data_IF_487355792718
#
_entry.id   IF_487355792718
#
_cell.length_a   1.000
_cell.length_b   1.000
_cell.length_c   1.000
_cell.angle_alpha   90.00
_cell.angle_beta   90.00
_cell.angle_gamma   90.00
#
_symmetry.space_group_name_H-M   'P 1'
#
loop_
_entity.id
_entity.type
_entity.pdbx_description
1 polymer ?
#
# COMPACT_ATOMS: atom_id res chain seq x y z
N UNK A 1 -0.30 0.74 -15.53
CA UNK A 1 -0.99 0.30 -15.36
C UNK A 1 -2.55 -0.24 -15.46
N UNK A 2 -3.18 -1.07 -16.18
CA UNK A 2 -4.24 -0.79 -16.54
C UNK A 2 -5.59 -0.19 -15.87
N UNK A 3 -5.56 -0.44 -14.56
CA UNK A 3 -6.59 -0.27 -13.42
C UNK A 3 -6.29 1.45 -13.04
N UNK A 4 -5.15 1.40 -13.08
CA UNK A 4 -5.05 2.98 -13.04
C UNK A 4 -5.39 4.04 -13.92
N UNK A 5 -4.98 3.66 -15.31
CA UNK A 5 -5.33 4.01 -16.17
C UNK A 5 -6.95 3.88 -16.22
N UNK A 6 -7.90 3.07 -15.82
CA UNK A 6 -9.12 2.88 -15.65
C UNK A 6 -10.10 3.65 -14.71
N UNK A 7 -8.97 4.78 -14.23
CA UNK A 7 -9.42 5.43 -12.46
C UNK A 7 -9.58 4.72 -11.21
N UNK A 8 -8.73 3.67 -11.44
CA UNK A 8 -8.70 3.22 -9.47
C UNK A 8 -7.40 4.07 -9.53
N UNK A 9 -8.13 4.69 -8.17
CA UNK A 9 -6.91 5.69 -7.25
C UNK A 9 -6.51 5.66 -5.95
N UNK A 10 -6.61 4.16 -5.32
CA UNK A 10 -6.13 3.66 -3.89
C UNK A 10 -5.67 2.31 -4.19
N UNK A 11 -4.65 2.13 -3.37
CA UNK A 11 -4.09 0.60 -3.15
C UNK A 11 -4.95 0.17 -1.62
N UNK A 12 -6.12 -0.54 -1.32
CA UNK A 12 -6.09 -1.43 -0.17
C UNK A 12 -4.74 -2.15 0.36
N UNK A 13 -4.90 -1.76 1.43
CA UNK A 13 -4.08 -2.27 2.53
C UNK A 13 -2.84 -2.37 2.41
N UNK A 14 -1.82 -1.65 1.35
CA UNK A 14 -0.55 -2.14 0.70
C UNK A 14 0.25 -3.27 1.47
N UNK A 15 0.60 -4.24 0.35
CA UNK A 15 1.51 -5.25 0.92
C UNK A 15 1.18 -6.74 1.10
N UNK A 16 -0.34 -6.48 1.64
CA UNK A 16 -1.40 -7.40 1.86
C UNK A 16 -1.63 -7.98 1.14
N UNK A 17 -2.09 -9.28 0.53
CA UNK A 17 -3.17 -10.31 0.04
C UNK A 17 -2.65 -9.86 -1.51
N UNK A 18 -1.31 -9.71 -2.37
CA UNK A 18 -1.03 -8.73 -3.17
C UNK A 18 0.08 -9.54 -3.75
N UNK A 19 0.89 -9.45 -4.78
CA UNK A 19 2.13 -9.84 -5.04
C UNK A 19 2.68 -8.53 -4.64
N UNK A 20 4.23 -9.08 -4.12
CA UNK A 20 5.29 -8.21 -3.36
C UNK A 20 5.95 -7.59 -4.40
N UNK A 21 7.13 -6.86 -3.83
CA UNK A 21 8.05 -6.13 -4.31
C UNK A 21 9.10 -6.74 -4.97
N UNK A 22 9.23 -7.75 -6.06
CA UNK A 22 9.83 -8.08 -7.31
C UNK A 22 10.76 -7.53 -8.26
N UNK A 23 12.20 -7.72 -8.14
CA UNK A 23 12.87 -7.24 -9.29
C UNK A 23 12.55 -7.36 -10.54
N UNK A 24 12.10 -8.72 -10.73
CA UNK A 24 10.92 -8.75 -12.39
C UNK A 24 9.95 -8.91 -12.49
N UNK A 25 9.19 -8.39 -11.54
CA UNK A 25 7.83 -8.12 -11.48
C UNK A 25 7.79 -7.92 -10.16
N UNK A 26 7.35 -6.55 -10.15
CA UNK A 26 7.83 -5.39 -9.05
C UNK A 26 6.52 -5.55 -8.60
N UNK A 27 5.11 -5.51 -9.17
CA UNK A 27 3.64 -5.91 -8.40
C UNK A 27 3.22 -4.40 -8.02
N UNK A 28 2.05 -4.26 -7.71
CA UNK A 28 1.19 -3.08 -7.16
C UNK A 28 1.52 -1.54 -6.51
N UNK A 29 2.28 -2.19 -5.76
CA UNK A 29 3.08 -0.93 -4.94
C UNK A 29 4.07 -0.36 -5.68
N UNK A 30 5.04 -0.78 -6.43
CA UNK A 30 5.60 -0.12 -7.37
C UNK A 30 4.77 0.72 -8.21
N UNK A 31 3.56 -0.13 -9.24
CA UNK A 31 3.18 0.71 -9.76
C UNK A 31 2.11 1.75 -9.45
N UNK A 32 2.25 2.12 -8.21
CA UNK A 32 1.11 2.94 -7.26
C UNK A 32 2.30 4.22 -7.11
N UNK A 33 3.49 3.60 -7.17
CA UNK A 33 5.03 4.91 -6.99
C UNK A 33 4.78 5.70 -8.12
N UNK A 34 4.88 5.16 -9.48
CA UNK A 34 4.73 6.01 -10.08
C UNK A 34 3.56 6.60 -10.50
N UNK A 35 2.58 6.24 -10.03
CA UNK A 35 1.52 7.20 -10.70
C UNK A 35 0.87 8.10 -9.43
N UNK A 36 1.32 9.32 -9.68
CA UNK A 36 0.78 10.37 -8.31
C UNK A 36 -0.76 10.38 -8.60
N UNK A 37 -1.43 10.24 -8.94
CA UNK A 37 -3.12 9.90 -8.50
C UNK A 37 -3.62 8.33 -7.41
N UNK A 38 -2.68 8.07 -7.05
CA UNK A 38 -3.69 6.66 -6.33
C UNK A 38 -2.26 6.77 -5.00
N UNK A 39 -3.52 6.76 -4.17
CA UNK A 39 -2.92 7.04 -2.61
C UNK A 39 -3.21 5.01 -2.38
N UNK A 40 -1.95 5.00 -1.19
CA UNK A 40 -1.86 3.71 -0.49
C UNK A 40 -1.91 3.75 0.87
N UNK A 41 -3.03 2.89 1.44
CA UNK A 41 -3.08 2.22 2.42
C UNK A 41 -2.35 1.19 2.97
N UNK A 42 -2.04 1.51 4.36
CA UNK A 42 -0.93 1.15 5.24
C UNK A 42 -1.68 0.69 6.64
N UNK A 43 -1.49 -0.62 6.64
CA UNK A 43 -1.61 -1.30 8.38
C UNK A 43 -0.27 -1.22 9.30
N UNK A 44 -0.02 -0.07 10.28
CA UNK A 44 1.03 0.36 10.68
C UNK A 44 0.83 -0.14 12.35
N UNK A 45 0.59 -1.37 12.56
CA UNK A 45 0.71 -2.31 13.67
C UNK A 45 2.11 -2.94 13.95
N UNK A 46 3.45 -2.99 12.88
CA UNK A 46 4.52 -3.62 13.07
C UNK A 46 4.24 -5.15 12.96
N UNK A 47 3.58 -6.05 12.68
CA UNK A 47 2.78 -6.90 12.20
C UNK A 47 2.62 -7.09 10.60
N UNK A 48 1.94 -6.63 10.24
CA UNK A 48 1.54 -6.48 9.00
C UNK A 48 2.49 -6.04 8.09
N UNK A 49 2.89 -4.83 8.43
CA UNK A 49 4.30 -4.48 7.40
C UNK A 49 5.17 -3.56 8.52
N UNK A 50 6.10 -4.16 7.98
CA UNK A 50 7.59 -4.21 8.51
C UNK A 50 7.66 -2.71 8.45
N UNK A 51 8.87 -1.72 9.63
CA UNK A 51 8.54 -0.79 9.67
C UNK A 51 9.41 0.44 8.72
N UNK A 52 10.58 -1.01 7.83
CA UNK A 52 11.22 -0.09 6.65
C UNK A 52 10.34 -0.03 5.76
N UNK A 53 9.37 -0.83 5.45
CA UNK A 53 8.47 -0.53 4.44
C UNK A 53 7.52 0.41 4.41
N UNK A 54 7.22 0.66 5.81
CA UNK A 54 6.38 1.95 6.10
C UNK A 54 7.22 3.53 5.50
N UNK A 55 8.26 2.90 6.06
CA UNK A 55 9.37 4.06 5.45
C UNK A 55 9.70 4.46 4.22
N UNK A 56 9.68 3.24 3.46
CA UNK A 56 9.89 3.29 1.81
C UNK A 56 8.80 3.84 0.75
N UNK A 57 7.27 3.82 1.57
CA UNK A 57 5.99 3.88 1.22
C UNK A 57 6.22 5.78 1.66
N UNK A 58 6.44 5.95 3.06
CA UNK A 58 6.79 7.88 3.11
C UNK A 58 7.29 8.24 1.81
N UNK A 59 8.60 7.69 1.59
CA UNK A 59 9.79 8.25 0.95
C UNK A 59 9.37 8.38 -0.53
N UNK A 60 8.91 7.23 -1.31
CA UNK A 60 8.61 7.32 -3.00
C UNK A 60 6.93 7.31 -3.03
N UNK A 61 6.35 7.96 -1.85
CA UNK A 61 5.14 8.58 -1.99
C UNK A 61 4.31 9.53 -0.76
N UNK A 62 5.57 10.70 -0.95
CA UNK A 62 5.20 11.65 -0.05
C UNK A 62 3.52 12.01 -0.20
N UNK A 63 3.23 12.07 0.99
CA UNK A 63 1.88 12.64 1.37
C UNK A 63 0.63 11.71 0.57
N UNK A 64 0.64 10.64 0.14
CA UNK A 64 0.29 10.09 -0.88
C UNK A 64 -0.30 8.35 0.09
N UNK A 65 -0.32 8.52 1.10
CA UNK A 65 -0.48 7.01 2.18
C UNK A 65 -1.63 7.70 3.18
N UNK A 66 -2.32 6.34 3.52
CA UNK A 66 -3.01 6.40 4.92
C UNK A 66 -2.99 5.49 5.82
N UNK A 67 -3.69 5.63 6.91
CA UNK A 67 -3.31 4.50 8.18
C UNK A 67 -4.25 3.86 8.35
N UNK A 68 -4.89 2.80 8.00
CA UNK A 68 -5.99 2.06 8.30
C UNK A 68 -5.48 1.20 9.54
N UNK A 69 -6.69 0.84 9.84
CA UNK A 69 -6.33 -0.36 11.20
C UNK A 69 -6.68 -1.17 10.48
N UNK A 70 -7.53 -2.21 9.24
CA UNK A 70 -7.78 -3.34 9.18
C UNK A 70 -8.50 -4.11 9.84
N UNK A 71 -8.98 -3.14 10.70
CA UNK A 71 -9.37 -4.20 12.13
C UNK A 71 -10.73 -4.89 11.58
N UNK A 72 -10.94 -5.73 12.34
CA UNK A 72 -12.38 -6.84 12.12
C UNK A 72 -12.71 -6.97 14.04
N UNK A 73 -14.11 -7.64 13.95
CA UNK A 73 -15.01 -7.59 14.94
C UNK A 73 -14.20 -8.47 16.30
N UNK A 74 -12.74 -8.78 16.16
CA UNK A 74 -12.05 -9.26 17.51
C UNK A 74 -11.32 -8.51 17.90
N UNK A 75 -11.20 -6.78 17.38
CA UNK A 75 -10.20 -5.85 18.10
C UNK A 75 -10.85 -5.20 18.91
N UNK A 76 -11.89 -5.67 19.51
CA UNK A 76 -12.23 -4.56 20.41
C UNK A 76 -13.68 -5.10 21.16
N UNK A 77 -12.92 -7.08 21.92
CA UNK A 77 -13.30 -7.47 22.74
C UNK A 77 -12.72 -7.85 23.94
#
# INVERSE_FOLDING_TARGET
MAAFEAGASLVTHAFNAMPGLGHRAPGPVAAAFDDSSVVLELVADGVHVHPRMLRLVADEAPGRWVLVTDAMAATGM
#
